data_IF_852690628932
#
_entry.id   IF_852690628932
#
_cell.length_a   1.000
_cell.length_b   1.000
_cell.length_c   1.000
_cell.angle_alpha   90.00
_cell.angle_beta   90.00
_cell.angle_gamma   90.00
#
_symmetry.space_group_name_H-M   'P 1'
#
loop_
_entity.id
_entity.type
_entity.pdbx_description
1 polymer ?
#
# COMPACT_ATOMS: atom_id res chain seq x y z
N UNK A 1 -21.70 3.49 -14.38
CA UNK A 1 -20.75 4.06 -15.82
C UNK A 1 -20.81 5.71 -15.47
N UNK A 2 -21.52 6.22 -15.10
CA UNK A 2 -20.94 7.74 -15.22
C UNK A 2 -20.02 7.68 -14.04
N UNK A 3 -19.86 7.66 -13.39
CA UNK A 3 -18.44 7.57 -11.93
C UNK A 3 -17.36 6.89 -12.95
N UNK A 4 -17.28 5.96 -13.49
CA UNK A 4 -16.16 5.26 -13.95
C UNK A 4 -15.60 6.17 -15.21
N UNK A 5 -16.40 6.78 -15.91
CA UNK A 5 -16.25 7.97 -17.24
C UNK A 5 -15.47 8.86 -16.36
N UNK A 6 -15.64 9.68 -15.03
CA UNK A 6 -14.92 10.65 -14.49
C UNK A 6 -13.64 10.28 -13.55
N UNK A 7 -13.92 9.34 -12.70
CA UNK A 7 -13.09 8.83 -11.70
C UNK A 7 -12.47 7.45 -11.87
N UNK A 8 -12.77 6.86 -12.70
CA UNK A 8 -12.27 5.08 -12.85
C UNK A 8 -11.14 5.52 -14.14
N UNK A 9 -10.17 4.24 -13.49
CA UNK A 9 -8.87 4.20 -13.60
C UNK A 9 -8.69 3.46 -15.14
N UNK A 10 -8.59 3.94 -16.32
CA UNK A 10 -8.96 3.66 -17.63
C UNK A 10 -7.14 3.96 -18.29
N UNK A 11 -6.98 3.56 -19.63
CA UNK A 11 -5.62 3.42 -19.93
C UNK A 11 -5.17 4.73 -20.85
N UNK A 12 -6.09 5.23 -21.24
CA UNK A 12 -6.01 6.93 -21.87
C UNK A 12 -5.87 7.99 -20.67
N UNK A 13 -6.23 7.60 -19.22
CA UNK A 13 -6.20 8.43 -17.75
C UNK A 13 -4.71 7.85 -17.34
N UNK A 14 -4.19 6.96 -17.49
CA UNK A 14 -2.95 6.30 -16.84
C UNK A 14 -2.02 6.64 -17.86
N UNK A 15 -1.97 7.25 -18.62
CA UNK A 15 -0.76 7.97 -19.93
C UNK A 15 -0.90 9.15 -19.05
N UNK A 16 -1.65 10.22 -18.38
CA UNK A 16 -1.50 11.12 -17.51
C UNK A 16 -0.68 11.12 -16.82
N UNK A 17 -0.31 9.90 -16.03
CA UNK A 17 0.93 9.89 -15.05
C UNK A 17 2.39 9.06 -15.94
N UNK A 18 3.61 9.14 -15.08
CA UNK A 18 5.15 8.71 -15.42
C UNK A 18 4.88 7.69 -16.20
N UNK A 19 5.55 7.35 -17.43
CA UNK A 19 5.58 5.64 -17.44
C UNK A 19 6.16 4.63 -16.89
N UNK A 20 7.25 5.18 -15.86
CA UNK A 20 7.50 3.95 -14.52
C UNK A 20 5.66 4.80 -13.60
N UNK A 21 5.23 4.68 -13.26
CA UNK A 21 4.37 5.25 -12.42
C UNK A 21 3.41 3.32 -12.03
N UNK A 22 3.75 3.59 -10.65
CA UNK A 22 3.10 2.21 -9.93
C UNK A 22 1.67 2.30 -10.31
N UNK A 23 0.95 1.41 -10.70
CA UNK A 23 -0.92 1.08 -10.28
C UNK A 23 -0.93 0.53 -9.04
N UNK A 24 -1.44 0.95 -8.07
CA UNK A 24 -1.80 0.48 -6.52
C UNK A 24 -3.17 0.28 -6.01
N UNK A 25 -3.91 -0.46 -5.30
CA UNK A 25 -4.81 -0.47 -5.04
C UNK A 25 -5.19 -1.59 -3.61
N UNK A 26 -6.25 -0.92 -2.90
CA UNK A 26 -6.50 -1.57 -1.79
C UNK A 26 -7.50 -3.01 -2.07
N UNK A 27 -7.09 -4.26 -1.72
CA UNK A 27 -7.91 -4.79 -2.23
C UNK A 27 -9.94 -4.82 -1.40
N UNK A 28 -10.45 -5.33 -1.41
CA UNK A 28 -11.53 -6.35 -2.98
C UNK A 28 -11.45 -4.79 -4.11
N UNK A 29 -11.22 -4.92 -5.24
CA UNK A 29 -11.03 -4.31 -6.45
C UNK A 29 -12.75 -4.01 -6.97
N UNK A 30 -13.68 -3.28 -7.32
CA UNK A 30 -14.64 -2.98 -8.21
C UNK A 30 -14.12 -2.92 -9.75
N UNK A 31 -13.87 -4.01 -10.34
CA UNK A 31 -13.31 -3.82 -12.20
C UNK A 31 -14.74 -3.89 -12.91
N UNK A 32 -14.03 -2.65 -13.75
CA UNK A 32 -15.22 -1.57 -14.76
C UNK A 32 -15.76 -0.69 -13.81
N UNK A 33 -15.83 -0.46 -12.58
CA UNK A 33 -16.76 0.71 -11.93
C UNK A 33 -15.85 1.35 -11.25
N UNK A 34 -14.41 1.57 -10.45
CA UNK A 34 -13.39 2.25 -10.24
C UNK A 34 -11.85 1.75 -10.83
N UNK A 35 -11.54 0.63 -11.43
CA UNK A 35 -10.46 0.64 -12.28
C UNK A 35 -10.60 -0.65 -13.16
N UNK A 36 -10.22 -0.07 -14.63
CA UNK A 36 -10.62 -0.85 -15.95
C UNK A 36 -9.58 -2.36 -15.99
N UNK A 37 -9.99 -3.36 -16.26
CA UNK A 37 -9.36 -4.96 -15.60
C UNK A 37 -7.97 -5.05 -16.74
N UNK A 38 -7.60 -4.38 -17.80
CA UNK A 38 -6.11 -4.30 -18.18
C UNK A 38 -5.46 -3.74 -17.42
N UNK A 39 -6.11 -2.19 -16.78
CA UNK A 39 -5.31 -2.06 -15.84
C UNK A 39 -5.03 -2.33 -14.75
N UNK A 40 -5.77 -3.25 -13.99
CA UNK A 40 -5.71 -3.94 -12.63
C UNK A 40 -4.61 -5.12 -12.42
N UNK A 41 -4.40 -5.59 -13.82
CA UNK A 41 -3.79 -6.98 -14.20
C UNK A 41 -2.28 -6.23 -15.53
N UNK A 42 -2.83 -5.11 -15.83
CA UNK A 42 -1.26 -4.57 -16.55
C UNK A 42 0.12 -4.65 -15.72
N UNK A 43 1.26 -4.21 -16.92
CA UNK A 43 2.71 -4.35 -16.39
C UNK A 43 2.91 -3.45 -15.33
N UNK A 44 1.74 -2.44 -15.09
CA UNK A 44 2.35 -1.25 -14.19
C UNK A 44 1.83 -1.70 -12.88
N UNK A 45 0.83 -2.55 -12.85
CA UNK A 45 0.29 -3.49 -11.64
C UNK A 45 1.07 -3.95 -10.90
N UNK A 46 0.72 -3.34 -9.32
CA UNK A 46 1.67 -3.94 -8.35
C UNK A 46 0.51 -4.13 -7.14
N UNK A 47 -0.72 -4.48 -7.27
CA UNK A 47 -1.61 -4.41 -6.33
C UNK A 47 -1.79 -5.74 -5.67
N UNK A 48 -1.25 -7.38 -6.58
CA UNK A 48 -1.10 -8.16 -5.73
C UNK A 48 -0.05 -8.38 -4.83
N UNK A 49 0.91 -7.93 -5.25
CA UNK A 49 2.03 -7.80 -4.23
C UNK A 49 2.03 -6.58 -2.98
N UNK A 50 1.08 -5.68 -3.58
CA UNK A 50 1.07 -4.65 -2.33
C UNK A 50 -0.29 -5.69 -1.51
N UNK A 51 -0.97 -6.25 -1.73
CA UNK A 51 -1.67 -7.19 -0.53
C UNK A 51 -1.31 -7.95 -0.08
N UNK A 52 -0.04 -8.37 -1.00
CA UNK A 52 0.82 -9.70 -0.03
C UNK A 52 1.47 -9.32 0.73
N UNK A 53 2.26 -7.78 0.64
CA UNK A 53 3.22 -7.56 1.77
C UNK A 53 2.78 -6.79 3.09
N UNK A 54 1.18 -6.66 2.75
CA UNK A 54 0.38 -6.29 4.13
C UNK A 54 0.84 -7.09 5.36
N UNK A 55 1.00 -9.01 4.99
CA UNK A 55 1.35 -9.29 5.74
C UNK A 55 2.79 -9.15 6.41
N UNK A 56 3.77 -9.14 5.44
CA UNK A 56 5.04 -8.49 5.95
C UNK A 56 5.17 -7.54 6.72
N UNK A 57 4.30 -6.30 6.58
CA UNK A 57 4.21 -5.17 7.09
C UNK A 57 3.58 -5.18 8.72
N UNK A 58 2.52 -6.09 8.79
CA UNK A 58 2.00 -6.05 10.26
C UNK A 58 2.95 -6.99 11.10
N UNK A 59 3.71 -7.87 10.53
CA UNK A 59 4.89 -8.90 10.97
C UNK A 59 5.69 -7.90 11.76
N UNK A 60 6.13 -6.70 11.08
CA UNK A 60 7.22 -5.88 11.14
C UNK A 60 6.73 -5.16 12.00
N UNK A 61 5.63 -4.60 12.18
CA UNK A 61 4.70 -3.60 13.31
C UNK A 61 4.60 -4.28 14.56
N UNK A 62 3.99 -5.73 14.10
CA UNK A 62 3.87 -6.23 15.63
C UNK A 62 5.49 -6.68 16.38
N UNK A 63 6.60 -6.81 15.69
CA UNK A 63 8.12 -7.53 16.40
C UNK A 63 8.60 -5.63 17.02
N UNK A 64 8.26 -4.95 15.92
CA UNK A 64 8.85 -3.51 16.41
C UNK A 64 8.39 -3.28 17.97
N UNK A 65 6.97 -3.08 18.12
CA UNK A 65 5.86 -3.25 19.36
C UNK A 65 6.48 -4.05 20.62
N UNK A 66 6.59 -5.51 20.20
CA UNK A 66 6.91 -6.59 20.78
C UNK A 66 8.33 -6.29 21.29
N UNK A 67 9.65 -6.16 20.84
CA UNK A 67 10.55 -6.07 21.24
C UNK A 67 11.00 -5.43 22.28
N UNK A 68 11.11 -6.50 23.40
CA UNK A 68 11.16 -6.05 25.06
C UNK A 68 13.01 -5.33 24.61
N UNK A 69 14.08 -5.30 23.81
CA UNK A 69 15.08 -4.51 24.00
C UNK A 69 14.81 -3.14 23.32
N UNK A 70 13.89 -2.61 22.72
CA UNK A 70 12.96 -1.16 22.53
C UNK A 70 12.76 -0.58 24.28
N UNK A 71 11.62 -1.63 24.41
CA UNK A 71 11.62 -0.57 25.92
C UNK A 71 12.53 -0.69 27.24
N UNK A 72 14.11 -1.35 26.50
CA UNK A 72 14.75 -0.95 28.02
C UNK A 72 15.98 0.59 27.47
N UNK A 73 15.94 0.37 26.64
CA UNK A 73 16.30 2.35 25.76
C UNK A 73 15.48 3.13 26.75
N UNK A 74 14.18 3.09 26.61
CA UNK A 74 13.02 4.16 27.12
C UNK A 74 13.62 4.05 28.72
N UNK A 75 13.46 3.04 29.56
CA UNK A 75 14.05 3.18 30.74
C UNK A 75 15.08 3.55 31.12
N UNK A 76 16.45 3.15 30.27
CA UNK A 76 17.96 3.72 30.93
C UNK A 76 17.59 4.92 30.95
N UNK A 77 17.34 6.43 29.89
CA UNK A 77 17.18 7.62 30.02
C UNK A 77 16.07 7.73 30.92
N UNK A 78 15.39 7.48 31.98
CA UNK A 78 14.99 7.80 33.13
C UNK A 78 16.23 7.45 34.29
N UNK A 79 16.64 6.32 34.13
CA UNK A 79 18.01 6.35 35.39
C UNK A 79 18.84 7.23 35.46
N UNK A 80 19.04 8.12 34.41
CA UNK A 80 20.24 9.00 34.03
C UNK A 80 20.39 10.40 35.27
N UNK A 81 19.24 10.79 35.40
CA UNK A 81 19.00 12.25 36.03
C UNK A 81 18.62 12.13 37.77
N UNK A 82 18.99 11.08 37.83
CA UNK A 82 19.31 11.00 39.23
C UNK A 82 20.69 11.28 40.63
#
# INVERSE_FOLDING_TARGET
REYFRYFGLDAEKLKAAKDDALVMHPGPMNRGVEIASEIADGPQSVIQEQVEMGVAVRMAVMEALLDPRRNQDGRNQEGRGA
#
